data_IF_914177882069
#
_entry.id   IF_914177882069
#
_cell.length_a   1.000
_cell.length_b   1.000
_cell.length_c   1.000
_cell.angle_alpha   90.00
_cell.angle_beta   90.00
_cell.angle_gamma   90.00
#
_symmetry.space_group_name_H-M   'P 1'
#
loop_
_entity.id
_entity.type
_entity.pdbx_description
1 polymer ?
#
# COMPACT_ATOMS: atom_id res chain seq x y z
N UNK A 1 -2.70 -7.37 1.86
CA UNK A 1 -2.37 -7.44 3.26
C UNK A 1 -0.94 -7.61 3.53
N UNK A 2 -0.41 -7.06 4.68
CA UNK A 2 0.82 -6.91 4.92
C UNK A 2 1.93 -8.48 4.60
N UNK A 3 1.01 -9.45 5.30
CA UNK A 3 1.53 -11.09 4.78
C UNK A 3 1.95 -11.24 3.23
N UNK A 4 1.11 -11.06 2.57
CA UNK A 4 1.24 -11.16 1.03
C UNK A 4 2.40 -10.12 0.37
N UNK A 5 2.76 -8.94 1.23
CA UNK A 5 3.37 -8.02 0.66
C UNK A 5 5.06 -8.61 0.83
N UNK A 6 5.19 -9.30 2.46
CA UNK A 6 6.61 -9.62 3.11
C UNK A 6 6.79 -11.25 2.07
N UNK A 7 5.70 -12.35 1.49
CA UNK A 7 5.89 -13.27 0.54
C UNK A 7 6.46 -13.00 -1.09
N UNK A 8 5.80 -11.57 -1.48
CA UNK A 8 6.43 -11.26 -2.69
C UNK A 8 7.74 -10.73 -2.37
N UNK A 9 8.05 -9.81 -1.65
CA UNK A 9 9.40 -9.33 -1.69
C UNK A 9 10.52 -10.12 -1.01
N UNK A 10 10.22 -11.60 -0.49
CA UNK A 10 10.75 -12.93 0.07
C UNK A 10 11.13 -13.86 -1.45
N UNK A 11 10.18 -13.75 -2.57
CA UNK A 11 10.32 -14.61 -3.70
C UNK A 11 11.08 -13.25 -4.43
N UNK A 12 10.67 -12.45 -4.47
CA UNK A 12 11.81 -11.65 -5.77
C UNK A 12 13.21 -11.48 -5.02
N UNK A 13 13.47 -11.38 -3.74
CA UNK A 13 14.89 -12.15 -3.44
C UNK A 13 15.17 -12.97 -3.32
N UNK A 14 14.16 -14.43 -3.84
CA UNK A 14 14.60 -16.16 -4.19
C UNK A 14 14.74 -16.44 -2.43
N UNK A 15 14.49 -15.92 -1.24
CA UNK A 15 15.01 -16.24 -0.26
C UNK A 15 13.76 -17.86 0.09
N UNK A 16 14.30 -18.24 0.53
CA UNK A 16 12.86 -19.26 1.24
C UNK A 16 12.74 -18.61 2.57
N UNK A 17 11.42 -19.41 2.93
CA UNK A 17 10.32 -19.39 4.10
C UNK A 17 11.90 -19.32 5.49
N UNK A 18 12.35 -20.36 5.39
CA UNK A 18 13.51 -21.22 6.44
C UNK A 18 14.69 -19.88 6.48
N UNK A 19 14.95 -18.98 5.49
CA UNK A 19 16.14 -18.55 5.42
C UNK A 19 15.55 -16.73 5.78
N UNK A 20 14.45 -16.68 5.10
CA UNK A 20 14.30 -15.80 5.86
C UNK A 20 13.93 -15.20 7.29
N UNK A 21 13.45 -16.27 8.13
CA UNK A 21 13.09 -16.22 9.30
C UNK A 21 14.54 -16.74 10.02
N UNK A 22 15.46 -17.38 9.44
CA UNK A 22 16.91 -17.46 10.18
C UNK A 22 17.25 -15.88 10.10
N UNK A 23 17.30 -15.11 8.80
CA UNK A 23 18.13 -13.97 8.47
C UNK A 23 17.31 -12.70 9.57
N UNK A 24 16.06 -13.05 9.91
CA UNK A 24 15.58 -12.25 10.74
C UNK A 24 15.49 -12.42 12.24
N UNK A 25 15.95 -13.45 12.08
CA UNK A 25 15.26 -14.29 13.42
C UNK A 25 14.53 -13.86 14.09
N UNK A 26 13.55 -14.77 13.31
CA UNK A 26 12.02 -15.18 14.13
C UNK A 26 11.52 -16.56 13.95
N UNK A 27 10.67 -16.89 14.57
CA UNK A 27 10.24 -18.35 14.40
C UNK A 27 9.95 -18.13 13.30
N UNK A 28 10.32 -19.51 12.45
CA UNK A 28 9.57 -19.97 10.82
C UNK A 28 8.16 -20.39 11.08
N UNK A 29 7.61 -20.47 11.90
CA UNK A 29 6.30 -20.94 11.84
C UNK A 29 5.15 -19.90 11.79
N UNK A 30 5.84 -18.67 12.81
CA UNK A 30 5.37 -17.24 12.79
C UNK A 30 5.17 -16.66 11.56
N UNK A 31 6.44 -16.49 11.00
CA UNK A 31 6.32 -16.28 9.08
C UNK A 31 5.54 -16.59 8.42
N UNK A 32 5.76 -18.28 8.80
CA UNK A 32 4.49 -18.41 7.55
C UNK A 32 3.29 -18.79 8.25
N UNK A 33 2.70 -18.31 9.44
CA UNK A 33 1.17 -18.00 9.80
C UNK A 33 1.11 -16.57 9.32
N UNK A 34 2.07 -15.37 9.60
CA UNK A 34 1.63 -14.00 8.50
C UNK A 34 1.54 -14.00 7.19
N UNK A 35 2.64 -15.09 6.22
CA UNK A 35 2.74 -14.95 5.28
C UNK A 35 1.40 -15.76 4.56
N UNK A 36 0.22 -16.34 5.33
CA UNK A 36 -0.74 -17.10 4.96
C UNK A 36 -1.91 -16.22 5.55
N UNK A 37 -1.85 -14.88 6.33
CA UNK A 37 -2.67 -14.53 6.48
C UNK A 37 -3.56 -15.13 7.62
N UNK A 38 -2.90 -15.94 8.36
CA UNK A 38 -3.50 -17.10 9.84
C UNK A 38 -3.43 -15.33 10.83
N UNK A 39 -2.35 -14.95 10.85
CA UNK A 39 -1.94 -14.02 11.63
C UNK A 39 -1.61 -12.62 10.99
N UNK A 40 -3.11 -11.81 11.76
CA UNK A 40 -3.18 -9.91 10.63
C UNK A 40 -2.19 -9.03 11.18
N UNK A 41 -2.22 -9.80 12.64
CA UNK A 41 -1.36 -8.24 13.29
C UNK A 41 -0.16 -8.83 13.66
N UNK A 42 1.27 -8.80 13.14
CA UNK A 42 2.12 -8.55 14.13
C UNK A 42 2.89 -7.85 14.50
N UNK A 43 3.43 -8.04 15.36
CA UNK A 43 4.37 -6.57 16.11
C UNK A 43 5.36 -6.13 15.31
N UNK A 44 5.05 -4.55 16.31
CA UNK A 44 6.37 -3.86 15.08
C UNK A 44 7.45 -4.28 15.00
N UNK A 45 8.13 -5.07 16.32
CA UNK A 45 9.37 -5.38 16.76
C UNK A 45 9.49 -6.80 15.03
N UNK A 46 8.70 -7.34 15.07
CA UNK A 46 8.81 -8.18 13.67
C UNK A 46 8.87 -7.40 12.61
N UNK A 47 8.15 -6.89 12.17
CA UNK A 47 7.81 -6.21 11.20
C UNK A 47 9.61 -5.35 10.97
N UNK A 48 10.15 -4.53 11.68
CA UNK A 48 11.60 -4.22 11.87
C UNK A 48 12.33 -5.38 11.56
N UNK A 49 12.53 -5.89 12.14
CA UNK A 49 13.74 -6.99 11.94
C UNK A 49 13.07 -8.02 10.28
N UNK A 50 11.86 -7.92 9.73
CA UNK A 50 11.81 -8.47 8.21
C UNK A 50 11.97 -7.27 7.51
N UNK A 51 11.63 -6.17 7.67
CA UNK A 51 12.16 -4.98 6.72
C UNK A 51 13.68 -4.63 6.69
N UNK A 52 14.03 -5.35 7.64
CA UNK A 52 15.67 -5.26 7.76
C UNK A 52 16.37 -6.15 6.62
N UNK A 53 15.76 -7.42 6.70
CA UNK A 53 16.17 -8.55 6.17
C UNK A 53 16.02 -8.16 4.22
N UNK A 54 14.68 -7.75 4.18
CA UNK A 54 14.30 -7.65 2.96
C UNK A 54 14.60 -6.06 2.32
N UNK A 55 15.26 -5.67 3.06
CA UNK A 55 15.84 -4.29 2.56
C UNK A 55 15.02 -2.74 2.06
N UNK A 56 13.72 -2.85 3.15
CA UNK A 56 12.54 -2.13 2.49
C UNK A 56 12.56 -1.59 3.59
N UNK A 57 11.50 -0.02 3.69
CA UNK A 57 11.22 0.40 4.89
C UNK A 57 9.84 0.04 5.41
N UNK A 58 9.89 -0.17 6.85
CA UNK A 58 8.97 -0.55 7.69
C UNK A 58 7.55 0.29 6.80
N UNK A 59 7.48 1.23 6.34
CA UNK A 59 6.24 2.11 5.71
C UNK A 59 6.13 1.53 4.61
N UNK A 60 6.89 1.29 3.66
CA UNK A 60 6.77 0.25 2.98
C UNK A 60 6.16 -1.39 2.94
N UNK A 61 6.58 -1.95 3.73
CA UNK A 61 5.74 -3.25 4.53
C UNK A 61 4.21 -2.96 4.72
N UNK A 62 4.13 -1.87 5.53
CA UNK A 62 2.59 -1.50 6.24
C UNK A 62 1.85 -0.90 5.31
N UNK A 63 2.57 -0.34 4.07
CA UNK A 63 1.42 0.55 3.21
C UNK A 63 1.46 -0.70 2.27
N UNK A 64 -0.04 -0.66 2.56
CA UNK A 64 -1.30 -1.45 1.54
C UNK A 64 -1.33 -0.54 -0.12
N UNK A 65 -1.03 0.75 0.10
CA UNK A 65 -1.97 1.75 -0.84
C UNK A 65 -0.65 2.73 -1.68
N UNK A 66 0.51 2.36 -1.64
CA UNK A 66 1.08 2.80 -2.84
C UNK A 66 0.82 2.61 -4.18
N UNK A 67 0.57 1.36 -4.23
CA UNK A 67 -0.05 0.87 -5.97
C UNK A 67 -1.62 0.37 -5.91
N UNK A 68 -2.72 0.60 -4.76
CA UNK A 68 -4.21 0.30 -4.75
C UNK A 68 -4.78 1.27 -5.23
N UNK A 69 -4.55 2.97 -5.52
CA UNK A 69 -5.27 4.02 -5.90
C UNK A 69 -4.62 4.90 -6.74
N UNK A 70 -3.66 4.37 -7.24
CA UNK A 70 -3.72 5.36 -8.98
C UNK A 70 -3.93 3.89 -9.72
N UNK A 71 -5.43 4.51 -10.03
CA UNK A 71 -5.97 3.83 -11.45
C UNK A 71 -4.87 4.62 -12.14
N UNK A 72 -4.67 3.91 -13.18
CA UNK A 72 -3.63 4.69 -14.25
C UNK A 72 -4.29 5.55 -14.88
N UNK A 73 -4.47 6.80 -14.52
CA UNK A 73 -5.65 7.95 -14.88
C UNK A 73 -5.35 8.27 -16.20
N UNK A 74 -6.23 7.48 -17.19
CA UNK A 74 -6.32 7.27 -18.44
C UNK A 74 -5.76 9.37 -19.14
N UNK A 75 -4.99 9.12 -20.21
CA UNK A 75 -5.33 10.20 -20.76
C UNK A 75 -5.98 11.49 -20.47
N UNK A 76 -6.74 11.36 -20.83
CA UNK A 76 -8.22 12.19 -20.84
C UNK A 76 -8.29 12.61 -19.23
N UNK A 77 -8.51 12.08 -18.23
CA UNK A 77 -8.43 12.37 -17.30
C UNK A 77 -7.25 13.38 -16.89
N UNK A 78 -5.90 12.91 -17.53
CA UNK A 78 -5.10 13.72 -16.85
C UNK A 78 -5.16 15.35 -17.69
N UNK A 79 -5.53 15.07 -18.52
CA UNK A 79 -5.61 16.62 -19.68
C UNK A 79 -6.96 16.80 -18.79
N UNK A 80 -8.17 16.99 -18.35
CA UNK A 80 -8.49 17.33 -17.91
C UNK A 80 -8.09 18.37 -16.82
N UNK A 81 -7.40 17.19 -15.47
CA UNK A 81 -7.13 17.46 -14.03
C UNK A 81 -5.79 19.23 -14.48
N UNK A 82 -4.85 18.58 -15.52
CA UNK A 82 -4.71 19.90 -16.33
C UNK A 82 -4.89 21.41 -16.41
N UNK A 83 -5.74 21.02 -17.37
CA UNK A 83 -6.68 22.12 -17.83
C UNK A 83 -7.59 22.78 -16.38
N UNK A 84 -7.66 22.29 -15.35
CA UNK A 84 -8.12 22.91 -14.18
C UNK A 84 -7.14 23.28 -13.32
N UNK A 85 -6.00 22.79 -13.45
CA UNK A 85 -4.98 23.35 -12.92
C UNK A 85 -4.27 24.28 -13.22
N UNK A 86 -4.47 24.85 -14.48
CA UNK A 86 -3.77 26.23 -15.69
C UNK A 86 -5.13 27.51 -15.54
N UNK A 87 -6.93 27.18 -15.13
CA UNK A 87 -7.93 27.67 -15.53
C UNK A 87 -7.94 28.70 -13.54
N UNK A 88 -6.53 28.07 -13.17
CA UNK A 88 -6.30 28.87 -11.53
C UNK A 88 -7.39 28.79 -10.44
N UNK A 89 -8.27 27.31 -10.65
CA UNK A 89 -9.05 27.04 -9.61
C UNK A 89 -7.73 26.80 -8.35
N UNK A 90 -7.84 26.96 -7.46
CA UNK A 90 -7.26 26.53 -6.21
C UNK A 90 -7.71 24.68 -6.23
N UNK A 91 -6.23 24.30 -4.74
CA UNK A 91 -6.87 23.10 -4.28
C UNK A 91 -7.87 22.66 -3.60
N UNK A 92 -8.16 23.67 -2.72
CA UNK A 92 -9.34 23.83 -1.91
C UNK A 92 -10.34 24.00 -2.50
N UNK A 93 -10.85 24.81 -3.66
CA UNK A 93 -11.54 24.94 -4.34
C UNK A 93 -12.31 23.92 -5.06
N UNK A 94 -11.01 23.08 -6.19
CA UNK A 94 -11.34 21.80 -6.53
C UNK A 94 -11.87 20.58 -5.52
N UNK A 95 -11.58 20.68 -4.48
CA UNK A 95 -11.85 19.94 -3.21
C UNK A 95 -13.33 20.44 -2.87
N UNK A 96 -13.91 21.35 -2.94
CA UNK A 96 -15.22 21.79 -2.67
C UNK A 96 -16.36 21.11 -3.22
N UNK A 97 -15.74 21.37 -4.83
CA UNK A 97 -16.34 20.66 -6.23
C UNK A 97 -17.01 19.52 -6.08
N UNK A 98 -15.56 18.87 -5.75
CA UNK A 98 -16.04 17.01 -5.64
C UNK A 98 -16.47 17.08 -4.22
N UNK A 99 -16.66 17.61 -3.12
CA UNK A 99 -17.42 17.27 -2.39
C UNK A 99 -19.00 16.85 -2.29
N UNK A 100 -19.18 18.42 -3.06
CA UNK A 100 -20.36 18.42 -3.80
C UNK A 100 -20.71 17.85 -4.75
N UNK A 101 -20.42 17.45 -5.80
CA UNK A 101 -20.56 16.11 -6.48
C UNK A 101 -20.91 15.15 -5.99
N UNK A 102 -20.37 14.73 -5.07
CA UNK A 102 -20.32 13.29 -4.08
C UNK A 102 -21.64 13.38 -3.21
N UNK A 103 -21.93 14.33 -2.69
CA UNK A 103 -23.18 14.87 -1.85
C UNK A 103 -24.26 14.59 -3.10
N UNK A 104 -24.05 15.01 -4.22
CA UNK A 104 -25.16 15.28 -5.07
C UNK A 104 -25.68 14.10 -5.49
N UNK A 105 -24.80 13.45 -6.00
CA UNK A 105 -24.94 11.92 -6.11
C UNK A 105 -25.65 10.80 -5.34
N UNK A 106 -25.34 11.37 -3.89
CA UNK A 106 -25.71 10.64 -3.11
C UNK A 106 -27.62 10.75 -3.14
N UNK A 107 -27.64 11.96 -3.13
CA UNK A 107 -29.17 12.53 -2.98
C UNK A 107 -30.18 12.38 -4.13
N UNK A 108 -29.50 11.73 -5.05
CA UNK A 108 -29.81 11.50 -6.72
C UNK A 108 -30.28 9.59 -6.76
N UNK A 109 -29.86 8.85 -5.60
CA UNK A 109 -30.18 7.68 -5.15
C UNK A 109 -30.97 6.97 -4.23
#
# INVERSE_FOLDING_TARGET
>A
MIGEKIKLLRQERKMSISELAEKANVAKSYLSSIERNLQSNPSIQFIEKISFVLGVSVNELVNADANEGLEELDGEWLQIVKEAMESGVSKEQFKEYLEFNKWRNEQRN
#
